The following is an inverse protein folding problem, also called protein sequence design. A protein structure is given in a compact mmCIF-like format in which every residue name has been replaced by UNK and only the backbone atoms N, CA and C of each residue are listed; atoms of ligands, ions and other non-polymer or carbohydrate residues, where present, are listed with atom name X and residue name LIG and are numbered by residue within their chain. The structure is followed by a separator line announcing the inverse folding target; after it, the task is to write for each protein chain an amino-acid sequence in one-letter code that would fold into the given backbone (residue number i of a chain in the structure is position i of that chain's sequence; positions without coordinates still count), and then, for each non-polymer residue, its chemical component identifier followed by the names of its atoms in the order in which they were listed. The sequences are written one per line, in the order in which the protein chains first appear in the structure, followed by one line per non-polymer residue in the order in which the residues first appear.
data_IF_014480067179
#
_entry.id   IF_014480067179
#
_cell.length_a   1.000
_cell.length_b   1.000
_cell.length_c   1.000
_cell.angle_alpha   90.00
_cell.angle_beta   90.00
_cell.angle_gamma   90.00
#
_symmetry.space_group_name_H-M   'P 1'
#
loop_
_entity.id
_entity.type
_entity.pdbx_description
1 polymer ?
#
# COMPACT_ATOMS: atom_id res chain seq x y z
N UNK A 1 7.36 -3.71 14.15
CA UNK A 1 6.00 -4.24 14.88
C UNK A 1 5.71 -5.76 14.71
N UNK A 2 5.83 -6.62 16.02
CA UNK A 2 5.24 -7.94 16.34
C UNK A 2 3.69 -8.64 15.67
N UNK A 3 3.11 -8.60 14.98
CA UNK A 3 1.86 -8.64 14.49
C UNK A 3 1.35 -10.73 15.80
N UNK A 4 0.40 -10.63 16.46
CA UNK A 4 0.26 -11.62 17.22
C UNK A 4 0.23 -12.86 16.23
N UNK A 5 1.56 -13.65 17.03
CA UNK A 5 1.39 -15.11 15.89
C UNK A 5 0.85 -15.95 16.03
N UNK A 6 -0.44 -15.98 16.80
CA UNK A 6 -1.45 -17.18 16.84
C UNK A 6 -2.18 -17.52 15.98
N UNK A 7 -2.55 -16.47 14.84
CA UNK A 7 -3.42 -17.01 13.56
C UNK A 7 -2.74 -17.37 12.37
N UNK A 8 -1.57 -17.19 12.20
CA UNK A 8 -0.84 -17.62 11.05
C UNK A 8 0.50 -18.91 11.13
N UNK A 9 0.20 -19.34 12.60
CA UNK A 9 1.56 -20.51 12.38
C UNK A 9 1.02 -21.96 11.48
N UNK A 10 1.58 -22.23 10.84
CA UNK A 10 1.59 -23.70 9.74
C UNK A 10 1.12 -22.87 8.35
N UNK A 11 1.01 -21.11 8.32
CA UNK A 11 0.35 -20.59 7.61
C UNK A 11 1.74 -19.87 6.61
N UNK A 12 2.04 -20.02 5.35
CA UNK A 12 2.49 -19.59 4.28
C UNK A 12 1.90 -17.99 3.91
N UNK A 13 2.46 -16.99 3.94
CA UNK A 13 1.83 -15.72 3.67
C UNK A 13 2.96 -14.90 3.04
N UNK A 14 2.96 -15.28 1.63
CA UNK A 14 4.40 -15.02 0.69
C UNK A 14 4.87 -13.60 0.45
N UNK A 15 4.10 -12.70 0.84
CA UNK A 15 4.07 -11.33 1.10
C UNK A 15 4.63 -11.26 2.69
N UNK A 16 4.98 -11.43 3.00
CA UNK A 16 5.74 -11.35 5.01
C UNK A 16 6.91 -10.96 4.36
N UNK A 17 7.40 -12.38 3.32
CA UNK A 17 9.19 -11.81 2.87
C UNK A 17 9.45 -11.23 1.54
N UNK A 18 8.29 -11.88 0.37
CA UNK A 18 8.25 -11.28 -0.93
C UNK A 18 9.42 -11.42 -1.75
N UNK A 19 10.07 -10.08 -2.08
CA UNK A 19 11.71 -10.66 -2.52
C UNK A 19 12.88 -9.72 -1.63
N UNK A 20 12.23 -9.62 -0.58
CA UNK A 20 13.39 -8.94 0.32
C UNK A 20 13.74 -7.72 -0.36
N UNK A 21 13.05 -6.80 -1.16
CA UNK A 21 13.11 -5.50 -1.66
C UNK A 21 13.04 -4.54 -0.80
N UNK A 22 12.78 -4.50 0.52
CA UNK A 22 12.84 -3.40 1.34
C UNK A 22 14.43 -3.54 1.99
N UNK A 23 15.11 -4.62 2.29
CA UNK A 23 16.75 -4.10 2.33
C UNK A 23 17.35 -4.82 1.13
N UNK A 24 16.97 -4.95 -0.35
CA UNK A 24 18.23 -5.22 -0.90
C UNK A 24 17.43 -3.70 -2.15
N UNK A 25 16.98 -2.70 -1.74
CA UNK A 25 16.43 -1.94 -3.33
C UNK A 25 17.47 -1.22 -3.55
N UNK A 26 18.76 -0.41 -3.22
CA UNK A 26 19.97 -0.16 -3.27
C UNK A 26 20.49 -1.01 -4.44
N UNK A 27 20.29 -2.44 -4.80
CA UNK A 27 21.22 -3.09 -5.77
C UNK A 27 20.08 -3.52 -6.56
N UNK A 28 18.74 -3.30 -6.60
CA UNK A 28 17.49 -3.30 -7.64
C UNK A 28 17.69 -1.89 -8.24
N UNK A 29 17.54 -1.09 -7.86
CA UNK A 29 17.61 0.50 -8.18
C UNK A 29 18.50 0.48 -9.34
N UNK A 30 19.78 0.34 -8.93
CA UNK A 30 21.32 0.10 -9.66
C UNK A 30 21.09 -0.52 -10.93
N UNK A 31 19.98 -1.95 -10.71
CA UNK A 31 19.82 -2.75 -11.99
C UNK A 31 19.14 -2.14 -12.82
N UNK A 32 18.06 -1.45 -12.38
CA UNK A 32 17.23 -0.93 -13.30
C UNK A 32 17.96 0.67 -13.73
N UNK A 33 18.77 1.12 -13.51
CA UNK A 33 19.73 1.94 -13.90
C UNK A 33 20.41 1.85 -14.99
N UNK A 34 20.93 0.79 -15.02
CA UNK A 34 21.99 -0.26 -16.17
C UNK A 34 20.71 -0.61 -17.51
N UNK A 35 20.22 -0.85 -17.01
CA UNK A 35 18.57 -0.84 -18.20
C UNK A 35 18.03 0.12 -18.82
N UNK A 36 18.63 1.59 -17.94
CA UNK A 36 18.65 3.15 -18.84
C UNK A 36 17.18 3.62 -18.21
N UNK A 37 16.63 3.07 -17.16
CA UNK A 37 14.72 3.73 -16.39
C UNK A 37 15.14 5.06 -16.41
N UNK A 38 13.56 5.73 -16.60
CA UNK A 38 13.76 7.17 -16.82
C UNK A 38 13.26 7.25 -15.67
N UNK A 39 11.90 6.17 -15.02
CA UNK A 39 11.15 6.46 -13.96
C UNK A 39 10.73 5.04 -13.83
N UNK A 40 10.49 5.00 -12.28
CA UNK A 40 10.44 3.76 -11.60
C UNK A 40 8.82 3.72 -10.95
N UNK A 41 7.91 3.24 -11.16
CA UNK A 41 6.43 3.09 -10.36
C UNK A 41 6.82 2.25 -9.30
N UNK A 42 6.24 2.85 -8.23
CA UNK A 42 5.74 1.88 -6.70
C UNK A 42 4.76 2.38 -5.76
N UNK A 43 4.53 2.15 -4.80
CA UNK A 43 3.50 2.17 -4.06
C UNK A 43 4.44 2.79 -2.33
N UNK A 44 3.49 3.79 -2.10
CA UNK A 44 3.86 4.07 -0.72
C UNK A 44 3.12 2.79 -0.52
N UNK A 45 3.19 1.68 0.76
CA UNK A 45 2.92 1.13 2.04
C UNK A 45 2.01 1.76 2.85
N UNK A 46 0.75 2.04 2.64
CA UNK A 46 -0.12 2.72 3.80
C UNK A 46 0.60 2.07 5.35
N UNK A 47 0.36 0.61 5.55
CA UNK A 47 0.64 0.08 6.88
C UNK A 47 1.94 0.74 7.30
N UNK A 48 3.22 1.05 6.35
CA UNK A 48 4.74 1.45 6.75
C UNK A 48 4.10 3.17 7.12
N UNK A 49 3.63 3.86 6.91
CA UNK A 49 3.18 5.42 7.45
C UNK A 49 2.23 5.23 8.51
N UNK A 50 1.21 4.73 8.37
CA UNK A 50 0.31 4.79 9.83
C UNK A 50 -0.37 2.89 9.38
N UNK A 51 0.72 2.24 10.57
CA UNK A 51 0.34 1.06 10.89
C UNK A 51 -1.11 0.30 10.87
N UNK A 52 -1.90 1.76 11.92
CA UNK A 52 -3.44 0.90 12.30
C UNK A 52 -4.24 1.67 11.35
N UNK A 53 -3.87 2.68 10.83
CA UNK A 53 -4.62 3.56 9.99
C UNK A 53 -5.57 4.91 10.36
N UNK A 54 -5.36 4.72 11.29
CA UNK A 54 -6.40 5.64 12.41
C UNK A 54 -5.87 6.53 13.30
N UNK A 55 -4.02 6.31 13.39
CA UNK A 55 -3.29 7.64 14.37
C UNK A 55 -3.05 8.55 13.79
N UNK A 56 -3.16 9.43 14.58
CA UNK A 56 -2.97 10.80 14.28
C UNK A 56 -1.37 11.11 13.93
N UNK A 57 -0.48 10.64 13.84
CA UNK A 57 0.83 10.70 13.88
C UNK A 57 1.32 9.65 13.14
N UNK A 58 2.13 10.28 12.14
CA UNK A 58 2.66 8.69 11.36
C UNK A 58 4.31 8.23 12.18
N UNK A 59 4.28 7.15 11.06
CA UNK A 59 5.20 6.22 11.81
C UNK A 59 6.78 6.69 11.06
N UNK A 60 7.74 7.43 11.56
CA UNK A 60 9.10 8.34 11.08
C UNK A 60 9.76 7.15 10.51
N UNK A 61 9.79 5.86 10.77
CA UNK A 61 10.92 4.87 10.31
C UNK A 61 10.18 4.68 8.58
N UNK A 62 8.97 4.34 9.11
CA UNK A 62 7.99 4.05 7.27
C UNK A 62 8.51 5.65 6.13
N UNK A 63 8.45 6.62 6.97
CA UNK A 63 8.70 7.84 6.01
C UNK A 63 9.96 8.01 5.53
N UNK A 64 10.83 7.48 6.55
CA UNK A 64 12.53 7.44 6.46
C UNK A 64 12.69 6.73 5.52
N UNK A 65 12.35 5.38 5.08
CA UNK A 65 12.31 4.30 4.47
C UNK A 65 12.21 4.48 3.09
N UNK A 66 11.18 5.62 2.79
CA UNK A 66 11.10 6.03 1.33
C UNK A 66 11.65 7.44 1.04
N UNK A 67 12.34 7.64 1.92
CA UNK A 67 12.98 8.78 1.56
C UNK A 67 14.51 8.87 0.79
N UNK A 68 15.08 7.67 1.43
CA UNK A 68 16.31 6.74 1.02
C UNK A 68 16.20 6.09 -0.12
N UNK A 69 14.53 5.27 -0.49
CA UNK A 69 14.45 4.55 -1.56
C UNK A 69 14.63 5.81 -2.62
N UNK A 70 13.41 7.27 -2.90
CA UNK A 70 13.51 8.06 -3.76
C UNK A 70 14.68 8.71 -3.86
N UNK A 71 15.57 9.36 -2.93
CA UNK A 71 16.83 9.39 -3.12
C UNK A 71 17.61 8.72 -3.61
N UNK A 72 17.22 7.16 -3.80
CA UNK A 72 18.49 6.43 -4.12
C UNK A 72 18.26 6.59 -5.66
N UNK A 73 16.65 6.46 -6.47
CA UNK A 73 16.34 6.28 -7.30
C UNK A 73 16.40 7.87 -8.04
N UNK A 74 16.67 8.64 -7.63
CA UNK A 74 17.03 10.13 -8.04
C UNK A 74 18.48 10.19 -8.09
N UNK A 75 19.23 9.65 -7.38
CA UNK A 75 20.56 9.39 -7.51
C UNK A 75 20.82 9.12 -8.80
N UNK A 76 20.25 8.46 -9.06
CA UNK A 76 20.57 6.92 -10.59
C UNK A 76 19.95 7.95 -12.11
N UNK A 77 18.82 9.40 -11.35
CA UNK A 77 18.17 9.75 -12.49
C UNK A 77 16.87 9.38 -12.84
N UNK A 78 16.29 8.44 -12.39
CA UNK A 78 15.13 7.82 -12.25
C UNK A 78 13.84 8.81 -11.40
N UNK A 79 12.79 8.82 -11.77
CA UNK A 79 11.85 9.69 -11.22
C UNK A 79 10.81 9.02 -10.40
N UNK A 80 10.70 8.90 -9.44
CA UNK A 80 9.42 7.94 -8.81
C UNK A 80 8.25 8.48 -9.31
N UNK A 81 7.16 7.33 -9.36
CA UNK A 81 5.82 7.58 -10.01
C UNK A 81 5.35 6.44 -8.96
N UNK A 82 4.45 7.57 -7.89
CA UNK A 82 4.16 6.57 -6.63
C UNK A 82 2.43 6.67 -6.82
N UNK A 83 1.99 5.12 -6.46
CA UNK A 83 0.88 5.18 -6.08
C UNK A 83 0.17 5.28 -5.08
N UNK A 84 -0.79 5.59 -4.05
CA UNK A 84 -0.99 5.59 -3.08
C UNK A 84 -1.46 4.91 -2.42
N UNK A 85 -2.49 4.02 -2.54
CA UNK A 85 -3.07 3.07 -2.60
C UNK A 85 -3.26 1.94 -3.43
N UNK A 86 -2.71 0.56 -3.16
CA UNK A 86 -2.37 -0.70 -3.85
C UNK A 86 -2.85 -2.07 -3.31
N UNK A 87 -3.19 -2.42 -2.82
CA UNK A 87 -4.15 -3.73 -2.64
C UNK A 87 -3.41 -3.74 -1.21
N UNK A 88 -3.50 -2.72 -0.23
CA UNK A 88 -2.14 -3.25 1.03
C UNK A 88 -2.93 -1.91 2.00
N UNK A 89 -4.17 -1.68 2.03
CA UNK A 89 -4.71 -0.74 3.52
C UNK A 89 -4.26 -1.53 4.71
N UNK A 90 -4.13 -0.73 5.62
CA UNK A 90 -4.17 -1.38 6.94
C UNK A 90 -5.19 -2.24 7.09
N UNK A 91 -5.37 -3.74 7.65
CA UNK A 91 -6.30 -4.27 7.95
C UNK A 91 -6.78 -4.07 9.65
N UNK A 92 -6.48 -3.12 10.15
CA UNK A 92 -7.20 -2.70 11.64
C UNK A 92 -8.40 -1.87 10.38
N UNK A 93 -7.98 -1.36 9.62
CA UNK A 93 -9.08 -0.57 9.16
C UNK A 93 -10.43 -1.76 8.53
N UNK A 94 -9.79 -2.74 8.00
CA UNK A 94 -11.04 -3.75 7.70
C UNK A 94 -11.94 -3.97 9.17
N UNK A 95 -10.88 -4.25 9.84
CA UNK A 95 -11.85 -5.25 11.03
C UNK A 95 -12.31 -4.44 11.88
N UNK A 96 -11.50 -2.84 12.45
CA UNK A 96 -12.50 -1.68 13.56
C UNK A 96 -13.64 -1.06 12.72
N UNK A 97 -13.75 -0.61 11.13
CA UNK A 97 -14.39 0.26 10.47
C UNK A 97 -15.31 -0.55 9.36
N UNK A 98 -14.45 -1.85 9.11
CA UNK A 98 -15.20 -2.21 8.22
C UNK A 98 -14.59 -2.18 6.90
N UNK A 99 -13.30 -1.25 6.12
CA UNK A 99 -13.75 -1.14 5.38
C UNK A 99 -14.01 0.01 4.89
N UNK A 100 -13.69 0.20 3.85
CA UNK A 100 -14.46 1.36 2.23
C UNK A 100 -15.59 1.91 2.71
N UNK A 101 -16.62 1.02 3.09
CA UNK A 101 -18.03 1.33 3.58
C UNK A 101 -17.52 2.15 4.62
N UNK A 102 -17.17 2.32 5.07
CA UNK A 102 -17.29 3.54 6.48
C UNK A 102 -16.34 5.26 5.89
N UNK A 103 -16.96 5.78 6.01
CA UNK A 103 -16.61 7.22 6.00
C UNK A 103 -15.60 7.66 6.48
N UNK A 104 -15.16 7.43 7.70
CA UNK A 104 -14.07 7.52 8.49
C UNK A 104 -12.40 7.28 7.08
N UNK A 105 -13.13 6.66 6.70
CA UNK A 105 -11.88 6.10 5.68
C UNK A 105 -11.40 7.08 4.94
N UNK A 106 -11.99 7.68 4.31
CA UNK A 106 -12.00 8.96 3.78
C UNK A 106 -11.20 10.11 4.21
N UNK A 107 -11.34 10.31 5.67
CA UNK A 107 -10.96 11.25 5.99
C UNK A 107 -8.71 10.41 6.69
N UNK A 108 -9.18 9.30 7.09
CA UNK A 108 -7.56 8.42 7.20
C UNK A 108 -6.69 8.57 5.82
N UNK A 109 -6.99 7.86 4.99
CA UNK A 109 -6.96 8.10 3.77
C UNK A 109 -5.99 9.63 3.01
N UNK A 110 -6.84 11.00 3.76
CA UNK A 110 -6.70 12.10 3.20
C UNK A 110 -5.33 12.34 4.18
N UNK A 111 -5.40 12.50 5.48
CA UNK A 111 -4.10 11.99 6.65
C UNK A 111 -3.19 11.51 5.77
N UNK A 112 -2.89 9.91 5.53
CA UNK A 112 -2.03 9.75 5.03
C UNK A 112 -1.67 10.30 3.22
N UNK A 113 -2.39 10.69 2.24
CA UNK A 113 -1.99 11.57 1.34
C UNK A 113 -1.20 12.66 1.27
N UNK A 114 -1.76 13.37 2.47
CA UNK A 114 -1.07 14.90 2.77
C UNK A 114 0.26 14.67 3.50
N UNK A 115 0.21 13.59 4.24
CA UNK A 115 1.70 13.45 5.22
C UNK A 115 2.54 13.33 3.93
N UNK A 116 2.52 12.09 2.96
CA UNK A 116 3.78 11.69 2.00
C UNK A 116 3.37 12.54 1.18
N UNK A 117 2.43 13.62 0.22
CA UNK A 117 2.76 14.87 -0.22
C UNK A 117 3.65 15.78 0.45
N UNK A 118 3.09 16.40 1.74
CA UNK A 118 4.10 17.26 2.57
C UNK A 118 5.90 16.84 2.35
N UNK A 119 5.87 15.20 2.56
CA UNK A 119 7.19 15.06 3.10
C UNK A 119 7.48 14.74 1.41
N UNK A 120 6.87 14.10 0.56
CA UNK A 120 7.82 13.88 -1.23
C UNK A 120 7.81 14.80 -1.80
N UNK A 121 6.93 15.96 -1.56
CA UNK A 121 6.44 17.22 -2.91
C UNK A 121 8.03 17.54 -4.00
N UNK A 122 8.40 17.47 -3.05
CA UNK A 122 10.30 17.74 -4.11
C UNK A 122 11.14 16.54 -4.58
N UNK A 123 10.77 15.32 -4.03
CA UNK A 123 11.82 14.27 -4.47
C UNK A 123 10.55 13.83 -5.84
N UNK A 124 9.50 13.44 -5.62
CA UNK A 124 8.27 13.23 -6.40
C UNK A 124 7.56 13.55 -7.23
N UNK A 125 7.64 13.44 -8.45
CA UNK A 125 6.32 14.40 -9.62
C UNK A 125 4.95 13.94 -9.85
N UNK A 126 4.72 12.24 -10.17
CA UNK A 126 3.50 11.91 -10.54
C UNK A 126 2.96 11.08 -9.42
N UNK A 127 1.83 11.03 -9.61
CA UNK A 127 1.03 10.44 -8.53
C UNK A 127 0.03 10.14 -9.04
N UNK A 128 -0.59 8.53 -8.38
CA UNK A 128 -2.01 7.74 -8.54
C UNK A 128 -2.18 7.74 -7.16
N UNK A 129 -3.77 7.97 -6.72
CA UNK A 129 -4.55 7.77 -5.68
C UNK A 129 -4.95 6.10 -5.25
N UNK A 130 -5.41 5.56 -6.71
CA UNK A 130 -5.91 4.03 -6.36
C UNK A 130 -5.39 3.35 -7.84
N UNK A 131 -4.60 2.52 -7.03
CA UNK A 131 -4.73 1.34 -8.42
C UNK A 131 -5.76 1.31 -8.33
N UNK A 132 -6.54 0.89 -10.27
CA UNK A 132 -7.18 -0.63 -10.97
C UNK A 132 -8.66 -0.39 -9.65
N UNK A 133 -9.03 1.02 -9.63
CA UNK A 133 -10.25 1.49 -8.73
C UNK A 133 -11.16 0.59 -8.66
N UNK A 134 -11.70 0.27 -10.10
CA UNK A 134 -12.67 -0.27 -10.55
C UNK A 134 -12.82 -1.64 -11.56
N UNK A 135 -11.57 -2.28 -10.54
CA UNK A 135 -11.56 -3.84 -10.16
C UNK A 135 -12.28 -4.40 -9.76
N UNK A 136 -12.77 -3.42 -9.00
CA UNK A 136 -14.14 -4.02 -7.44
C UNK A 136 -15.30 -3.86 -8.27
N UNK A 137 -15.71 -3.52 -9.65
CA UNK A 137 -16.75 -3.75 -10.24
C UNK A 137 -16.89 -5.39 -10.32
N UNK A 138 -15.92 -6.36 -10.72
CA UNK A 138 -16.24 -7.46 -10.22
C UNK A 138 -16.71 -7.52 -8.62
N UNK A 139 -17.84 -7.77 -8.41
CA UNK A 139 -18.69 -7.76 -6.79
C UNK A 139 -18.77 -9.33 -6.87
N UNK A 140 -18.76 -10.17 -7.64
CA UNK A 140 -18.95 -11.41 -7.29
C UNK A 140 -18.03 -12.45 -7.40
N UNK A 141 -16.52 -11.89 -7.23
CA UNK A 141 -15.34 -12.74 -6.42
C UNK A 141 -15.07 -12.01 -5.41
N UNK A 142 -14.19 -12.45 -4.42
CA UNK A 142 -13.82 -12.32 -3.15
C UNK A 142 -12.60 -10.94 -3.43
N UNK A 143 -12.13 -11.64 -4.36
CA UNK A 143 -10.70 -10.85 -4.68
C UNK A 143 -10.54 -9.27 -4.42
N UNK A 144 -11.43 -8.86 -5.56
CA UNK A 144 -11.29 -7.22 -5.68
C UNK A 144 -11.96 -6.60 -4.79
N UNK A 145 -13.59 -6.74 -4.44
CA UNK A 145 -13.45 -6.19 -3.40
C UNK A 145 -12.62 -6.04 -1.96
N UNK A 146 -12.39 -6.95 -1.75
CA UNK A 146 -11.10 -7.29 -0.64
C UNK A 146 -9.92 -6.58 -0.82
N UNK A 147 -8.95 -6.65 -1.46
CA UNK A 147 -7.82 -5.51 -1.69
C UNK A 147 -8.36 -4.03 -2.17
N UNK A 148 -9.21 -4.01 -2.99
CA UNK A 148 -9.34 -2.45 -3.15
C UNK A 148 -10.23 -2.04 -1.78
N UNK A 149 -11.13 -2.63 -1.18
CA UNK A 149 -12.09 -2.29 -0.18
C UNK A 149 -12.35 -2.47 1.02
N UNK A 150 -11.78 -3.77 1.53
CA UNK A 150 -11.77 -4.34 2.40
C UNK A 150 -12.97 -4.45 2.69
N UNK A 151 -13.86 -5.42 1.76
CA UNK A 151 -15.30 -6.04 1.76
C UNK A 151 -15.07 -6.92 1.35
N UNK A 152 -15.89 -8.20 1.92
CA UNK A 152 -16.40 -9.90 1.70
C UNK A 152 -17.59 -9.57 1.37
N UNK A 153 -18.25 -9.81 0.35
CA UNK A 153 -19.79 -9.96 0.12
C UNK A 153 -19.96 -11.40 0.53
N UNK A 154 -21.30 -11.31 1.09
CA UNK A 154 -22.11 -12.99 1.28
C UNK A 154 -22.60 -13.17 0.36
N UNK A 155 -22.11 -14.27 -0.32
CA UNK A 155 -23.36 -15.24 -1.18
C UNK A 155 -24.74 -15.49 -0.69
N UNK A 156 -25.19 -15.01 -1.41
CA UNK A 156 -26.72 -15.29 -0.63
C UNK A 156 -26.82 -16.82 -2.25
N UNK A 157 -26.73 -17.78 -1.23
CA UNK A 157 -27.24 -18.82 -2.42
C UNK A 157 -28.91 -18.85 -2.35
N UNK A 158 -29.51 -18.23 -3.60
CA UNK A 158 -30.63 -18.74 -3.73
C UNK A 158 -31.03 -19.75 -3.83
N UNK A 159 -31.46 -20.19 -3.06
CA UNK A 159 -32.04 -21.96 -2.74
C UNK A 159 -33.15 -22.39 -4.24
N UNK A 160 -32.45 -22.73 -5.23
CA UNK A 160 -33.56 -22.81 -6.43
C UNK A 160 -34.14 -24.04 -5.11
N UNK A 161 -35.97 -23.21 -5.85
CA UNK A 161 -36.81 -23.89 -5.28
C UNK A 161 -37.03 -25.68 -6.50
#
# INVERSE_FOLDING_TARGET
MKLPTAWWRGKNYPNHEAIDFYHRYKDDIQLLAEMGFKCFRTSIAWTRIFPLGDEPEPNEAGLQFYDDLFGECLKHGIEPVITLSHFEMPYHLVREYGGWRNRKLIDFFVRFAQVVFNRYQHKVKYWMTFNEINNQANFHEDFAPFTNSGLKFLRVRIASR
#
